data_IF_299718197590
#
_entry.id   IF_299718197590
#
_cell.length_a   1.000
_cell.length_b   1.000
_cell.length_c   1.000
_cell.angle_alpha   90.00
_cell.angle_beta   90.00
_cell.angle_gamma   90.00
#
_symmetry.space_group_name_H-M   'P 1'
#
loop_
_entity.id
_entity.type
_entity.pdbx_description
1 polymer ?
#
# COMPACT_ATOMS: atom_id res chain seq x y z
N UNK A 1 8.39 -17.39 11.25
CA UNK A 1 9.54 -17.06 11.45
C UNK A 1 10.30 -16.46 10.56
N UNK A 2 10.43 -15.85 10.41
CA UNK A 2 10.47 -14.18 11.52
C UNK A 2 8.91 -13.79 11.44
N UNK A 3 8.29 -12.70 12.44
CA UNK A 3 7.21 -12.25 12.46
C UNK A 3 7.65 -11.60 13.85
N UNK A 4 6.80 -10.64 14.25
CA UNK A 4 6.88 -9.68 15.38
C UNK A 4 6.97 -10.53 16.71
N UNK A 5 7.72 -10.87 16.91
CA UNK A 5 7.87 -11.78 18.38
C UNK A 5 8.19 -10.83 19.87
N UNK A 6 7.20 -11.82 20.44
CA UNK A 6 7.18 -10.43 21.85
C UNK A 6 7.16 -11.56 22.91
N UNK A 7 7.57 -12.24 23.74
CA UNK A 7 7.45 -13.47 24.68
C UNK A 7 7.81 -12.94 26.23
N UNK A 8 6.48 -13.04 26.66
CA UNK A 8 5.92 -12.98 28.27
C UNK A 8 6.56 -13.75 29.05
N UNK A 9 7.04 -13.24 30.20
CA UNK A 9 7.55 -14.11 31.42
C UNK A 9 7.75 -12.67 32.09
N UNK A 10 6.93 -12.74 33.72
CA UNK A 10 6.17 -13.38 34.28
C UNK A 10 4.89 -12.63 35.46
N UNK A 11 3.96 -13.84 35.41
CA UNK A 11 2.52 -13.28 36.17
C UNK A 11 1.60 -14.27 35.63
N UNK A 12 1.70 -15.67 36.28
CA UNK A 12 0.43 -16.31 36.20
C UNK A 12 -0.93 -16.37 35.69
N UNK A 13 -0.83 -16.08 34.11
CA UNK A 13 -1.41 -16.10 33.08
C UNK A 13 -0.86 -16.47 31.94
N UNK A 14 -1.57 -17.93 31.20
CA UNK A 14 -0.55 -18.67 30.07
C UNK A 14 -1.24 -17.95 28.68
N UNK A 15 -0.31 -17.74 27.86
CA UNK A 15 -0.16 -17.82 26.66
C UNK A 15 0.06 -16.09 26.19
N UNK A 16 0.60 -15.29 26.71
CA UNK A 16 1.26 -13.94 26.22
C UNK A 16 2.74 -13.75 25.81
N UNK A 17 2.68 -12.87 25.35
CA UNK A 17 3.79 -12.80 24.46
C UNK A 17 4.64 -11.12 24.24
N UNK A 18 5.20 -10.78 25.42
CA UNK A 18 6.57 -9.86 25.28
C UNK A 18 7.69 -9.86 26.38
N UNK A 19 9.20 -10.03 26.10
CA UNK A 19 9.83 -10.16 26.68
C UNK A 19 11.29 -10.05 26.66
N UNK A 20 11.62 -8.87 25.74
CA UNK A 20 13.16 -8.21 25.56
C UNK A 20 13.69 -9.03 25.05
N UNK A 21 14.77 -7.87 23.88
CA UNK A 21 16.03 -8.00 23.42
C UNK A 21 16.32 -6.49 22.84
N UNK A 22 16.80 -5.83 22.91
CA UNK A 22 18.77 -5.37 23.37
C UNK A 22 18.57 -3.78 23.34
N UNK A 23 19.63 -3.19 22.81
CA UNK A 23 19.95 -1.53 22.92
C UNK A 23 19.39 -1.10 21.79
N UNK A 24 19.20 -1.57 20.68
CA UNK A 24 19.24 -0.84 19.00
C UNK A 24 17.89 -1.13 18.37
N UNK A 25 17.16 -0.68 17.83
CA UNK A 25 16.27 -0.21 17.13
C UNK A 25 14.44 -0.34 17.72
N UNK A 26 14.21 0.73 18.31
CA UNK A 26 13.08 0.89 19.63
C UNK A 26 11.93 1.78 18.80
N UNK A 27 10.50 0.74 18.75
CA UNK A 27 9.35 0.24 18.36
C UNK A 27 8.44 -0.85 18.96
N UNK A 28 7.30 -0.25 19.94
CA UNK A 28 6.53 -1.32 20.47
C UNK A 28 5.03 -0.49 20.91
N UNK A 29 4.40 -1.72 20.51
CA UNK A 29 2.95 -1.34 21.26
C UNK A 29 2.44 -1.57 22.68
N UNK A 30 1.24 -0.96 22.90
CA UNK A 30 1.09 -0.90 24.34
C UNK A 30 -0.06 -1.29 24.55
N UNK A 31 -0.80 -2.29 25.00
CA UNK A 31 -2.16 -2.42 25.69
C UNK A 31 -3.35 -2.62 24.59
N UNK A 32 -4.21 -3.21 25.57
CA UNK A 32 -5.76 -3.23 24.65
C UNK A 32 -6.71 -3.23 25.58
N UNK A 33 -7.50 -2.13 24.89
CA UNK A 33 -8.87 -1.88 25.37
C UNK A 33 -9.96 -0.72 24.70
N UNK A 34 -11.58 -1.86 24.80
CA UNK A 34 -11.85 -2.61 23.14
C UNK A 34 -12.06 -1.08 22.26
N UNK A 35 -11.77 0.18 22.75
CA UNK A 35 -12.09 1.49 22.22
C UNK A 35 -11.49 1.89 21.39
N UNK A 36 -9.83 2.02 21.44
CA UNK A 36 -9.02 2.91 20.76
C UNK A 36 -7.89 2.55 20.36
N UNK A 37 -7.14 1.89 19.14
CA UNK A 37 -5.86 1.67 18.59
C UNK A 37 -4.99 2.77 18.75
N UNK A 38 -4.27 3.33 19.89
CA UNK A 38 -3.34 3.83 19.91
C UNK A 38 -1.74 3.69 19.49
N UNK A 39 -1.32 4.01 18.22
CA UNK A 39 0.16 4.27 17.77
C UNK A 39 1.23 4.32 19.04
N UNK A 40 2.32 3.00 19.58
CA UNK A 40 3.22 3.30 20.63
C UNK A 40 4.55 3.73 20.71
N UNK A 41 4.31 3.62 19.21
CA UNK A 41 5.91 4.23 18.87
C UNK A 41 6.46 5.37 19.19
N UNK A 42 7.63 5.54 19.38
CA UNK A 42 8.50 6.35 20.40
C UNK A 42 8.32 8.23 20.92
N UNK A 43 8.57 8.42 22.11
CA UNK A 43 8.23 9.35 22.20
C UNK A 43 8.83 10.88 22.05
N UNK A 44 7.20 11.83 21.49
CA UNK A 44 7.83 12.87 21.00
C UNK A 44 9.13 13.58 21.68
N UNK A 45 9.72 14.64 21.18
CA UNK A 45 11.15 15.42 22.01
C UNK A 45 10.53 16.08 23.15
N UNK A 46 9.32 16.13 23.56
CA UNK A 46 9.05 16.76 24.85
C UNK A 46 8.69 15.34 25.98
N UNK A 47 9.02 14.18 25.72
CA UNK A 47 8.72 12.68 26.51
C UNK A 47 7.36 12.32 26.64
N UNK A 48 6.45 12.67 25.48
CA UNK A 48 5.11 12.13 25.81
C UNK A 48 5.03 10.95 24.44
N UNK A 49 3.80 10.37 24.73
CA UNK A 49 3.47 8.80 24.36
C UNK A 49 2.26 10.10 23.34
N UNK A 50 2.87 8.78 21.56
CA UNK A 50 2.13 9.10 20.62
C UNK A 50 0.46 9.05 21.00
N UNK A 51 -0.34 10.26 20.82
CA UNK A 51 -1.98 9.49 20.85
C UNK A 51 -2.65 9.52 19.58
N UNK A 52 -1.79 9.69 18.58
CA UNK A 52 -2.42 9.14 16.92
C UNK A 52 -2.99 7.47 16.67
N UNK A 53 -3.76 7.63 16.20
CA UNK A 53 -4.71 6.06 15.84
C UNK A 53 -3.51 5.53 14.72
N UNK A 54 -3.31 3.89 14.81
CA UNK A 54 -2.95 3.05 14.43
C UNK A 54 -4.19 2.52 13.51
N UNK A 55 -4.17 3.15 12.43
CA UNK A 55 -5.28 3.16 11.21
C UNK A 55 -4.97 1.54 10.39
N UNK A 56 -5.48 0.85 10.62
CA UNK A 56 -5.90 -0.46 10.29
C UNK A 56 -4.75 -1.81 10.60
N UNK A 57 -5.13 -3.26 11.05
CA UNK A 57 -3.99 -3.66 11.55
C UNK A 57 -3.33 -4.35 10.44
N UNK A 58 -2.93 -3.99 8.96
CA UNK A 58 -2.77 -4.73 7.88
C UNK A 58 -1.42 -3.60 7.02
N UNK A 59 -1.57 -2.28 7.60
CA UNK A 59 -0.94 -1.21 7.06
C UNK A 59 0.35 -0.79 8.15
N UNK A 60 1.44 -0.92 7.95
CA UNK A 60 2.34 -0.60 8.86
C UNK A 60 2.70 1.01 8.87
N UNK A 61 1.74 1.95 8.06
CA UNK A 61 1.86 3.37 7.91
C UNK A 61 2.25 4.51 9.23
N UNK A 62 1.99 3.69 10.77
CA UNK A 62 2.02 4.53 11.80
C UNK A 62 3.48 5.14 11.97
N UNK A 63 4.53 4.14 12.09
CA UNK A 63 5.91 4.54 12.57
C UNK A 63 6.87 5.46 11.45
N UNK A 64 6.28 5.99 10.48
CA UNK A 64 7.30 7.10 9.35
C UNK A 64 6.63 8.59 9.85
N UNK A 65 5.75 8.65 11.35
CA UNK A 65 5.33 10.49 11.60
C UNK A 65 6.24 10.20 12.66
N UNK A 66 7.14 9.59 13.49
CA UNK A 66 7.99 9.69 14.44
C UNK A 66 9.16 9.71 13.84
N UNK A 67 10.05 9.56 13.17
CA UNK A 67 11.55 9.51 13.01
C UNK A 67 11.85 10.91 12.60
N UNK A 68 11.85 12.45 13.23
CA UNK A 68 12.59 13.54 12.93
C UNK A 68 13.73 13.56 11.70
N UNK A 69 14.76 12.84 11.74
CA UNK A 69 15.70 12.57 11.17
C UNK A 69 15.60 11.81 10.03
N UNK A 70 14.16 10.91 9.55
CA UNK A 70 13.86 10.81 8.47
C UNK A 70 13.20 12.26 7.40
N UNK A 71 13.64 12.54 6.25
CA UNK A 71 13.19 13.64 6.00
C UNK A 71 11.82 13.34 5.41
N UNK A 72 10.64 14.06 6.36
CA UNK A 72 9.32 14.11 6.03
C UNK A 72 8.67 13.35 4.93
N UNK A 73 9.06 12.01 5.10
CA UNK A 73 8.23 10.87 3.82
C UNK A 73 7.09 10.90 4.29
N UNK A 74 6.09 11.45 3.17
CA UNK A 74 4.79 11.57 2.66
C UNK A 74 4.46 9.93 2.60
N UNK A 75 3.08 10.29 3.77
CA UNK A 75 2.48 9.40 4.06
C UNK A 75 1.73 8.76 2.75
N UNK A 76 1.66 7.37 2.12
CA UNK A 76 0.43 6.73 1.42
C UNK A 76 -0.55 7.62 1.83
N UNK A 77 -1.39 7.92 2.90
CA UNK A 77 -2.68 7.91 3.00
C UNK A 77 -2.74 9.57 2.82
N UNK A 78 -1.73 10.49 2.76
CA UNK A 78 -1.71 11.93 2.51
C UNK A 78 -2.03 11.97 0.73
N UNK A 79 -1.65 11.21 -0.17
CA UNK A 79 -2.36 10.94 -1.14
C UNK A 79 -3.83 10.42 -1.65
N UNK A 80 -4.07 10.02 -0.71
CA UNK A 80 -5.85 9.10 -0.40
C UNK A 80 -6.85 10.47 -0.29
N UNK A 81 -7.76 10.22 -0.85
CA UNK A 81 -9.22 11.77 -1.01
C UNK A 81 -9.51 11.18 0.43
N UNK A 82 -10.22 11.97 1.10
CA UNK A 82 -11.24 11.27 1.93
C UNK A 82 -12.69 11.04 1.37
N UNK A 83 -13.39 10.15 1.85
CA UNK A 83 -14.53 9.70 1.33
C UNK A 83 -14.65 8.93 -0.33
N UNK A 84 -13.55 8.31 -0.64
CA UNK A 84 -12.98 7.53 -1.91
C UNK A 84 -14.22 6.91 -2.21
N UNK A 85 -14.89 5.88 -1.10
CA UNK A 85 -15.84 5.24 -1.95
C UNK A 85 -17.03 5.78 -2.18
N UNK A 86 -17.69 7.08 -1.23
CA UNK A 86 -18.94 7.61 -1.29
C UNK A 86 -18.83 8.48 -2.23
N UNK A 87 -17.76 9.24 -3.19
CA UNK A 87 -17.55 9.23 -4.08
C UNK A 87 -17.85 8.78 -5.29
N UNK A 88 -16.60 7.62 -5.42
CA UNK A 88 -15.98 7.34 -6.63
C UNK A 88 -17.22 5.89 -7.21
N UNK A 89 -17.86 5.49 -6.36
CA UNK A 89 -18.74 3.66 -6.27
C UNK A 89 -19.35 3.74 -7.49
N UNK A 90 -20.11 4.20 -8.12
CA UNK A 90 -20.92 3.84 -9.18
C UNK A 90 -19.92 4.66 -10.45
N UNK A 91 -19.19 5.49 -10.44
CA UNK A 91 -18.11 5.82 -11.21
C UNK A 91 -17.17 4.28 -11.75
N UNK A 92 -17.03 4.03 -10.59
CA UNK A 92 -15.82 2.54 -10.42
C UNK A 92 -17.26 1.06 -11.02
N UNK A 93 -18.24 1.11 -10.87
CA UNK A 93 -19.20 0.19 -11.03
C UNK A 93 -19.94 0.55 -12.81
N UNK A 94 -19.86 1.28 -13.23
CA UNK A 94 -20.10 1.83 -14.02
C UNK A 94 -18.77 1.03 -15.75
N UNK A 95 -17.31 1.60 -14.95
CA UNK A 95 -16.36 1.20 -15.57
C UNK A 95 -15.79 -0.28 -15.97
N UNK A 96 -16.19 -0.90 -14.39
CA UNK A 96 -16.13 -2.54 -14.31
C UNK A 96 -17.32 -3.15 -14.21
N UNK A 97 -18.37 -2.73 -15.15
CA UNK A 97 -19.51 -2.92 -15.48
C UNK A 97 -20.01 -4.28 -14.31
N UNK A 98 -19.57 -3.62 -13.31
CA UNK A 98 -19.77 -4.31 -11.85
C UNK A 98 -19.34 -5.91 -11.73
N UNK A 99 -18.05 -6.02 -12.11
CA UNK A 99 -17.07 -6.97 -11.79
C UNK A 99 -15.80 -6.92 -10.93
N UNK A 100 -15.56 -7.83 -10.10
CA UNK A 100 -14.34 -7.85 -9.03
C UNK A 100 -13.15 -7.95 -10.20
N UNK A 101 -12.80 -7.02 -10.45
CA UNK A 101 -11.75 -7.12 -11.88
C UNK A 101 -10.36 -7.98 -11.18
N UNK A 102 -10.30 -9.10 -10.33
CA UNK A 102 -9.03 -9.42 -10.26
C UNK A 102 -9.27 -11.45 -10.33
N UNK A 103 -10.99 -11.31 -9.57
CA UNK A 103 -11.25 -12.86 -9.64
C UNK A 103 -12.31 -12.90 -11.09
N UNK A 104 -12.82 -11.91 -11.88
CA UNK A 104 -13.25 -12.12 -12.77
C UNK A 104 -14.69 -12.14 -12.42
N UNK A 105 -15.25 -11.83 -11.41
CA UNK A 105 -17.01 -13.15 -11.26
C UNK A 105 -17.52 -11.59 -11.19
N UNK A 106 -19.07 -11.36 -11.44
CA UNK A 106 -19.64 -10.35 -11.37
C UNK A 106 -20.00 -9.86 -9.50
N UNK A 107 -20.32 -8.70 -9.09
CA UNK A 107 -20.20 -8.39 -8.03
C UNK A 107 -21.95 -8.67 -7.88
N UNK A 108 -22.42 -9.43 -6.88
CA UNK A 108 -24.06 -9.13 -6.64
C UNK A 108 -24.04 -7.60 -5.81
N UNK A 109 -25.71 -7.08 -6.37
CA UNK A 109 -25.86 -5.92 -5.64
C UNK A 109 -25.35 -6.61 -3.92
N UNK A 110 -25.99 -7.29 -3.53
CA UNK A 110 -26.42 -7.81 -2.09
C UNK A 110 -24.57 -7.85 -1.54
N UNK A 111 -24.00 -7.84 -2.26
CA UNK A 111 -22.16 -7.95 -1.94
C UNK A 111 -21.44 -6.69 -2.02
N UNK A 112 -22.01 -5.71 -2.74
CA UNK A 112 -21.63 -4.22 -3.09
C UNK A 112 -20.89 -3.46 -1.61
N UNK A 113 -21.32 -3.46 -0.44
CA UNK A 113 -20.77 -3.15 0.75
C UNK A 113 -19.80 -4.24 1.02
N UNK A 114 -20.06 -5.22 0.61
CA UNK A 114 -18.60 -6.35 1.17
C UNK A 114 -17.60 -5.88 0.11
N UNK A 115 -17.18 -5.31 -0.46
CA UNK A 115 -16.25 -4.83 -1.63
C UNK A 115 -15.47 -3.48 -1.36
N UNK A 116 -14.28 -3.93 -1.31
CA UNK A 116 -13.20 -3.06 -0.98
C UNK A 116 -13.42 -1.53 -2.24
N UNK A 117 -12.86 -0.68 -2.08
CA UNK A 117 -12.80 0.57 -3.00
C UNK A 117 -11.05 0.35 -2.92
N UNK A 118 -10.64 -0.20 -4.17
CA UNK A 118 -8.86 -0.17 -4.05
C UNK A 118 -8.18 0.44 -5.16
N UNK A 119 -6.70 0.99 -5.33
CA UNK A 119 -5.52 1.41 -5.82
C UNK A 119 -5.14 0.57 -6.29
N UNK A 120 -5.16 0.32 -7.87
CA UNK A 120 -4.88 -0.65 -8.27
C UNK A 120 -3.29 -0.50 -8.56
N UNK A 121 -2.41 0.29 -8.79
CA UNK A 121 -1.18 1.24 -8.49
C UNK A 121 -1.56 1.45 -7.15
N UNK A 122 -0.50 1.10 -6.37
CA UNK A 122 -0.50 1.21 -4.54
C UNK A 122 -0.33 2.75 -4.45
N UNK A 123 -0.68 3.12 -2.94
CA UNK A 123 -0.65 4.87 -3.02
C UNK A 123 0.72 4.70 -2.39
N UNK A 124 1.80 3.23 -2.04
CA UNK A 124 3.38 3.18 -1.49
C UNK A 124 3.97 3.36 -3.00
N UNK A 125 3.67 2.99 -3.76
CA UNK A 125 4.33 2.99 -5.36
C UNK A 125 4.22 4.45 -5.61
N UNK A 126 3.33 5.20 -5.60
CA UNK A 126 3.03 6.94 -6.10
C UNK A 126 3.58 7.47 -5.07
N UNK A 127 4.22 7.12 -3.59
CA UNK A 127 4.82 8.06 -2.55
C UNK A 127 6.40 8.11 -2.67
N UNK A 128 6.72 6.18 -3.25
CA UNK A 128 8.14 6.37 -3.36
C UNK A 128 8.55 7.11 -4.82
N UNK A 129 8.01 6.78 -5.99
CA UNK A 129 8.28 7.75 -7.05
C UNK A 129 8.43 8.71 -6.72
N UNK A 130 7.52 10.05 -6.11
CA UNK A 130 7.62 11.12 -5.73
C UNK A 130 8.47 11.11 -4.80
N UNK A 131 9.14 10.51 -3.84
CA UNK A 131 10.44 10.30 -3.00
C UNK A 131 11.02 10.36 -3.76
N UNK A 132 11.72 9.83 -4.57
CA UNK A 132 12.85 9.99 -5.96
C UNK A 132 12.42 11.75 -6.28
N UNK A 133 12.03 12.30 -6.27
CA UNK A 133 12.01 13.67 -6.66
C UNK A 133 12.46 14.80 -6.44
N UNK A 134 13.16 15.80 -6.98
CA UNK A 134 13.61 16.79 -5.63
C UNK A 134 12.68 17.66 -5.37
N UNK A 135 13.13 18.52 -3.94
CA UNK A 135 12.02 18.49 -3.27
C UNK A 135 11.19 20.20 -3.65
N UNK A 136 11.38 20.31 -4.91
CA UNK A 136 10.45 21.37 -5.64
C UNK A 136 9.72 20.66 -6.75
N UNK A 137 9.84 20.08 -7.22
CA UNK A 137 9.27 18.80 -8.40
C UNK A 137 8.35 18.25 -7.35
N UNK A 138 8.83 17.57 -6.16
CA UNK A 138 7.81 16.90 -5.49
C UNK A 138 6.71 17.55 -4.72
N UNK A 139 6.95 19.00 -4.34
CA UNK A 139 5.36 19.78 -3.28
C UNK A 139 4.65 19.84 -4.80
N UNK A 140 5.13 20.35 -5.59
CA UNK A 140 4.53 20.71 -7.20
C UNK A 140 3.73 19.19 -7.33
N UNK A 141 4.13 18.03 -7.40
CA UNK A 141 3.36 16.76 -7.81
C UNK A 141 2.54 16.17 -6.95
N UNK A 142 3.03 16.55 -5.22
CA UNK A 142 1.95 15.82 -4.76
C UNK A 142 0.37 15.85 -4.58
N UNK A 143 -0.19 16.73 -4.59
CA UNK A 143 -1.34 17.64 -5.11
C UNK A 143 -2.19 17.05 -6.26
N UNK A 144 -1.08 16.95 -7.71
CA UNK A 144 -1.29 16.61 -8.83
C UNK A 144 -1.33 15.45 -8.57
N UNK A 145 -0.59 14.68 -8.24
CA UNK A 145 -0.66 12.87 -8.31
C UNK A 145 -1.76 12.85 -7.62
N UNK A 146 -2.15 12.99 -6.30
CA UNK A 146 -3.25 13.07 -5.70
C UNK A 146 -4.77 13.33 -6.12
N UNK A 147 -4.54 14.28 -6.80
CA UNK A 147 -6.05 15.01 -7.49
C UNK A 147 -6.55 14.16 -8.96
N UNK A 148 -5.35 13.76 -9.94
CA UNK A 148 -5.31 13.59 -11.08
C UNK A 148 -4.75 11.94 -11.25
N UNK A 149 -3.93 11.53 -10.21
CA UNK A 149 -3.44 10.29 -10.88
C UNK A 149 -4.05 9.00 -10.25
N UNK A 150 -3.27 9.75 -8.51
CA UNK A 150 -3.81 8.04 -7.60
C UNK A 150 -5.24 8.13 -7.38
N UNK A 151 -6.00 8.83 -7.37
CA UNK A 151 -7.29 8.56 -7.10
C UNK A 151 -7.98 9.12 -8.56
N UNK A 152 -7.28 8.83 -9.58
CA UNK A 152 -8.07 8.73 -10.41
C UNK A 152 -8.76 7.35 -11.06
N UNK A 153 -10.08 7.41 -11.85
CA UNK A 153 -10.75 6.48 -12.10
C UNK A 153 -10.03 5.41 -12.68
N UNK A 154 -9.03 5.45 -13.89
CA UNK A 154 -8.75 4.62 -13.99
C UNK A 154 -7.67 3.53 -12.85
N UNK A 155 -7.28 4.27 -12.28
CA UNK A 155 -6.53 3.36 -11.11
C UNK A 155 -7.59 3.00 -9.90
N UNK A 156 -8.78 2.95 -10.38
CA UNK A 156 -10.01 2.93 -8.90
C UNK A 156 -10.66 1.36 -9.45
N UNK A 157 -10.94 0.07 -8.72
CA UNK A 157 -11.42 -0.62 -8.91
C UNK A 157 -11.89 -1.27 -7.57
N UNK A 158 -13.16 -2.28 -7.29
CA UNK A 158 -13.51 -2.89 -6.53
C UNK A 158 -13.11 -4.38 -7.03
N UNK A 159 -12.86 -4.63 -5.14
CA UNK A 159 -12.73 -6.38 -5.06
C UNK A 159 -12.79 -6.68 -3.66
N UNK A 160 -13.03 -7.78 -3.09
CA UNK A 160 -12.39 -8.43 -2.17
C UNK A 160 -12.11 -7.95 -1.38
N UNK A 161 -11.92 -7.83 0.42
CA UNK A 161 -11.01 -7.49 1.50
C UNK A 161 -9.70 -8.36 1.08
N UNK A 162 -10.07 -9.66 1.60
CA UNK A 162 -8.24 -10.68 1.53
C UNK A 162 -7.86 -10.36 0.05
N UNK A 163 -8.51 -10.29 -1.05
CA UNK A 163 -7.62 -9.98 -2.26
C UNK A 163 -6.68 -9.18 -2.24
N UNK A 164 -7.35 -7.66 -2.13
CA UNK A 164 -6.80 -6.34 -1.83
C UNK A 164 -5.36 -6.68 -1.15
N UNK A 165 -5.50 -7.11 0.25
CA UNK A 165 -4.27 -7.37 1.41
C UNK A 165 -3.27 -8.53 1.01
N UNK A 166 -3.86 -9.51 -0.14
CA UNK A 166 -2.60 -10.53 -0.58
C UNK A 166 -1.67 -9.20 -1.74
N UNK A 167 -2.97 -8.31 -2.55
CA UNK A 167 -1.95 -7.55 -3.54
C UNK A 167 -1.04 -6.46 -2.76
N UNK A 168 -1.76 -6.15 -2.07
CA UNK A 168 -0.68 -4.71 -0.95
C UNK A 168 0.49 -6.00 -0.21
N UNK A 169 0.39 -6.69 0.38
CA UNK A 169 1.75 -7.49 0.84
C UNK A 169 2.45 -7.54 -0.11
N UNK A 170 2.07 -8.08 -1.27
CA UNK A 170 3.04 -8.68 -2.69
C UNK A 170 3.51 -7.16 -2.60
N UNK A 171 3.14 -6.19 -3.10
CA UNK A 171 3.80 -5.09 -3.67
C UNK A 171 4.39 -4.26 -2.48
N UNK A 172 4.17 -4.40 -1.49
CA UNK A 172 4.98 -4.16 -0.20
C UNK A 172 5.91 -5.12 0.04
N UNK A 173 5.94 -6.11 -0.27
CA UNK A 173 7.38 -7.03 0.38
C UNK A 173 8.23 -6.89 -1.46
N UNK A 174 8.01 -6.38 -2.20
CA UNK A 174 8.26 -6.22 -3.51
C UNK A 174 8.97 -4.76 -3.62
N UNK A 175 8.19 -3.69 -2.99
CA UNK A 175 8.89 -2.69 -3.17
C UNK A 175 9.97 -2.47 -2.29
N UNK A 176 10.33 -3.06 -0.96
CA UNK A 176 11.53 -3.22 0.28
C UNK A 176 12.43 -3.99 -0.40
N UNK A 177 11.95 -5.84 -1.01
CA UNK A 177 13.12 -5.95 -1.29
C UNK A 177 13.90 -5.31 -2.55
N UNK A 178 12.84 -4.53 -3.40
CA UNK A 178 14.05 -3.79 -4.47
C UNK A 178 14.84 -2.45 -4.25
N UNK A 179 14.40 -2.33 -2.74
CA UNK A 179 15.01 -0.86 -1.81
C UNK A 179 16.55 -1.32 -1.63
N UNK A 180 16.67 -2.65 -0.93
CA UNK A 180 17.90 -3.47 -0.91
C UNK A 180 18.11 -4.36 -1.75
N UNK A 181 18.26 -4.22 -3.07
CA UNK A 181 19.24 -4.62 -3.35
C UNK A 181 18.82 -6.38 -3.94
N UNK A 182 17.56 -6.86 -3.10
CA UNK A 182 17.43 -8.36 -2.56
C UNK A 182 16.07 -8.85 -3.52
N UNK A 183 15.44 -8.11 -4.36
CA UNK A 183 14.16 -8.34 -5.12
C UNK A 183 14.98 -9.78 -6.08
N UNK A 184 13.33 -10.67 -5.70
CA UNK A 184 13.83 -12.20 -6.24
C UNK A 184 13.82 -11.47 -8.26
N UNK A 185 14.61 -12.33 -8.86
CA UNK A 185 14.51 -12.47 -10.16
C UNK A 185 13.26 -12.55 -10.99
N UNK A 186 12.28 -13.00 -10.19
CA UNK A 186 10.45 -12.74 -11.11
C UNK A 186 10.11 -11.67 -10.30
N UNK A 187 10.56 -11.25 -10.17
CA UNK A 187 9.53 -9.99 -9.84
C UNK A 187 8.35 -9.73 -9.10
N UNK A 188 7.37 -8.93 -9.13
CA UNK A 188 6.45 -8.95 -8.63
C UNK A 188 5.40 -10.43 -8.51
N UNK A 189 5.66 -10.94 -9.77
CA UNK A 189 5.02 -12.22 -10.02
C UNK A 189 5.40 -13.13 -8.94
N UNK A 190 6.78 -12.91 -8.21
CA UNK A 190 6.65 -13.67 -7.46
C UNK A 190 6.37 -13.70 -6.20
N UNK A 191 5.94 -12.59 -5.53
CA UNK A 191 5.41 -12.15 -4.39
C UNK A 191 3.68 -12.23 -4.29
N UNK A 192 3.49 -11.75 -5.40
CA UNK A 192 2.11 -12.46 -5.81
C UNK A 192 1.50 -14.05 -5.70
N UNK A 193 2.35 -14.80 -6.21
CA UNK A 193 2.57 -16.02 -6.32
C UNK A 193 2.26 -16.40 -4.80
N UNK A 194 2.89 -16.06 -3.97
CA UNK A 194 3.38 -15.92 -2.13
C UNK A 194 2.20 -15.88 -1.63
N UNK A 195 1.67 -14.59 -1.70
CA UNK A 195 0.41 -14.53 -0.89
C UNK A 195 -0.91 -14.88 -1.44
N UNK A 196 -0.95 -15.43 -2.51
CA UNK A 196 -2.08 -16.04 -3.41
C UNK A 196 -2.04 -17.98 -2.64
N UNK A 197 -0.37 -18.36 -2.41
CA UNK A 197 -0.58 -19.84 -2.49
C UNK A 197 -1.04 -20.60 -1.43
N UNK A 198 -2.16 -19.97 -1.07
CA UNK A 198 -3.69 -20.87 -0.52
C UNK A 198 -4.53 -21.10 -1.13
N UNK A 199 -4.56 -20.73 -2.49
CA UNK A 199 -5.93 -20.44 -3.45
C UNK A 199 -5.16 -21.78 -4.36
N UNK A 200 -5.77 -22.53 -5.38
CA UNK A 200 -6.04 -23.23 -6.71
C UNK A 200 -4.67 -22.93 -7.21
N UNK A 201 -4.46 -23.77 -7.61
CA UNK A 201 -2.78 -23.40 -8.93
C UNK A 201 -3.39 -22.48 -10.11
N UNK A 202 -4.55 -22.89 -9.98
CA UNK A 202 -5.07 -21.78 -11.26
C UNK A 202 -5.39 -20.39 -10.96
N UNK A 203 -5.93 -20.79 -9.39
CA UNK A 203 -6.86 -19.47 -9.32
C UNK A 203 -5.70 -18.27 -8.95
N UNK A 204 -4.55 -18.69 -8.11
CA UNK A 204 -3.51 -18.06 -8.22
C UNK A 204 -2.85 -17.36 -8.99
N UNK A 205 -2.55 -18.03 -10.06
CA UNK A 205 -1.76 -17.91 -11.26
C UNK A 205 -3.28 -16.57 -12.38
N UNK A 206 -4.16 -16.60 -12.15
CA UNK A 206 -5.87 -15.91 -12.48
C UNK A 206 -5.27 -14.75 -11.75
N UNK A 207 -4.65 -14.04 -10.59
CA UNK A 207 -5.04 -13.50 -9.49
C UNK A 207 -3.67 -12.46 -10.37
N UNK A 208 -2.69 -13.64 -10.12
CA UNK A 208 -1.72 -12.71 -10.39
C UNK A 208 -1.59 -11.95 -11.57
N UNK A 209 -1.87 -12.42 -12.94
CA UNK A 209 -2.16 -12.49 -14.15
C UNK A 209 -3.10 -11.38 -13.95
N UNK A 210 -4.17 -11.08 -13.49
CA UNK A 210 -4.94 -9.93 -13.41
C UNK A 210 -4.65 -9.03 -12.97
N UNK A 211 -4.23 -9.00 -11.91
CA UNK A 211 -3.57 -7.91 -10.98
C UNK A 211 -2.45 -7.33 -12.02
N UNK A 212 -1.47 -7.43 -12.48
CA UNK A 212 -0.37 -7.19 -13.28
C UNK A 212 -1.27 -6.54 -14.68
N UNK A 213 -2.20 -7.09 -15.48
CA UNK A 213 -2.62 -6.70 -16.40
C UNK A 213 -3.47 -5.30 -15.95
N UNK A 214 -4.32 -5.20 -15.23
CA UNK A 214 -4.75 -3.95 -14.55
C UNK A 214 -3.71 -3.03 -13.67
N UNK A 215 -2.39 -3.39 -13.52
CA UNK A 215 -1.39 -2.37 -12.95
C UNK A 215 -1.03 -1.74 -14.36
N UNK A 216 -0.63 -2.61 -15.40
CA UNK A 216 0.08 -2.14 -16.66
C UNK A 216 -1.25 -1.12 -17.86
N UNK A 217 -2.53 -1.45 -17.22
CA UNK A 217 -3.37 -0.50 -17.85
C UNK A 217 -4.01 0.58 -17.23
N UNK A 218 -3.34 0.69 -15.85
CA UNK A 218 -3.31 1.81 -14.64
C UNK A 218 -2.55 2.70 -15.38
N UNK A 219 -1.34 1.80 -15.21
CA UNK A 219 0.00 3.11 -16.09
C UNK A 219 -0.05 3.12 -17.26
N UNK A 220 -0.30 2.50 -18.50
CA UNK A 220 -0.98 3.15 -19.13
C UNK A 220 -1.68 4.52 -19.25
N UNK A 221 -2.49 4.51 -19.21
CA UNK A 221 -3.67 5.34 -18.72
C UNK A 221 -3.71 6.67 -18.25
N UNK A 222 -2.45 6.62 -16.49
CA UNK A 222 -1.69 7.60 -16.35
C UNK A 222 -1.00 8.12 -16.72
N UNK A 223 -0.10 7.40 -17.60
CA UNK A 223 1.59 8.04 -18.13
C UNK A 223 1.28 8.53 -19.76
N UNK A 224 0.06 8.21 -20.28
CA UNK A 224 -0.32 8.64 -21.62
C UNK A 224 -1.02 10.07 -21.67
N UNK A 225 -1.11 10.34 -20.37
CA UNK A 225 -2.20 11.50 -20.41
C UNK A 225 -1.27 12.67 -19.83
N UNK A 226 0.71 12.70 -19.48
CA UNK A 226 1.68 13.53 -18.58
C UNK A 226 1.94 13.98 -19.46
N UNK A 227 1.23 14.17 -21.28
CA UNK A 227 2.18 15.13 -22.15
C UNK A 227 2.43 16.61 -22.45
N UNK A 228 2.09 17.04 -21.14
CA UNK A 228 2.39 18.45 -20.57
C UNK A 228 3.82 18.44 -20.51
N UNK A 229 4.82 19.37 -21.40
CA UNK A 229 6.50 19.29 -21.41
C UNK A 229 7.05 20.05 -19.89
N UNK A 230 6.45 19.53 -18.90
CA UNK A 230 6.94 20.65 -17.38
C UNK A 230 7.87 19.05 -16.86
N UNK A 231 8.92 20.14 -16.62
CA UNK A 231 9.71 19.23 -15.88
C UNK A 231 9.57 18.39 -14.64
N UNK A 232 8.71 18.03 -13.82
CA UNK A 232 8.56 17.86 -12.59
C UNK A 232 7.25 16.87 -12.93
N UNK A 233 6.70 16.94 -14.26
CA UNK A 233 5.87 15.24 -14.49
C UNK A 233 6.28 14.61 -15.46
N UNK A 234 7.43 15.33 -16.25
CA UNK A 234 7.82 13.64 -16.46
C UNK A 234 9.06 13.24 -15.68
N UNK A 235 9.26 13.72 -14.42
CA UNK A 235 10.33 12.99 -13.77
C UNK A 235 9.38 12.20 -12.65
N UNK A 236 8.15 12.50 -12.36
CA UNK A 236 7.48 11.78 -12.12
C UNK A 236 7.25 10.78 -12.57
N UNK A 237 7.15 10.68 -14.11
CA UNK A 237 6.73 9.17 -15.10
C UNK A 237 7.69 8.37 -14.89
N UNK A 238 8.73 9.04 -15.33
CA UNK A 238 10.31 8.50 -15.30
C UNK A 238 10.51 7.29 -13.75
N UNK A 239 10.39 8.52 -12.78
CA UNK A 239 10.38 7.44 -11.45
C UNK A 239 9.51 6.51 -11.30
N UNK A 240 8.01 6.62 -12.15
CA UNK A 240 7.11 5.69 -11.81
C UNK A 240 7.46 4.42 -12.71
N UNK A 241 7.89 4.70 -14.17
CA UNK A 241 8.29 4.30 -14.75
C UNK A 241 9.53 2.75 -14.22
N UNK A 242 10.22 3.42 -13.75
CA UNK A 242 11.61 2.89 -12.90
C UNK A 242 11.37 1.92 -12.42
N UNK A 243 9.93 2.50 -11.04
CA UNK A 243 9.70 1.42 -10.21
C UNK A 243 8.50 0.16 -11.22
N UNK A 244 7.99 -0.04 -12.21
CA UNK A 244 7.18 -0.64 -13.00
C UNK A 244 8.40 -1.24 -14.04
N UNK A 245 9.37 -1.14 -14.21
CA UNK A 245 10.25 -2.22 -15.04
C UNK A 245 11.27 -2.34 -13.48
N UNK A 246 11.46 -2.14 -12.84
CA UNK A 246 12.22 -2.67 -11.34
C UNK A 246 11.34 -3.93 -10.68
N UNK A 247 10.29 -3.79 -10.64
CA UNK A 247 9.18 -4.71 -10.08
C UNK A 247 9.04 -5.58 -11.76
N UNK A 248 9.30 -5.76 -12.68
CA UNK A 248 9.07 -6.75 -13.95
C UNK A 248 7.44 -6.69 -13.95
N UNK A 249 7.10 -5.62 -13.70
CA UNK A 249 5.72 -5.64 -14.19
C UNK A 249 5.21 -5.93 -15.92
N UNK A 250 6.46 -5.06 -16.65
CA UNK A 250 5.82 -5.29 -18.17
C UNK A 250 7.35 -6.49 -18.97
N UNK A 251 6.98 -7.64 -17.79
CA UNK A 251 8.11 -8.63 -18.59
C UNK A 251 6.93 -9.76 -18.40
#
# INVERSE_FOLDING_TARGET
MYGCLAIIKSGENEGQLCGRETENNTGYCFQWNSHSRICGSERTATGNPCKKYATLKYFPYCCSKHDEKRPTQLNPQDLRIPYLRDHMLDDILLKTGSFDVYAKKPIEDTLIDSQVVEHVIELQTHRDALGALMNSQRKEMIPYVRNHVANDISNLVLTTEPVNISKFKAIYSCSEDYKTDSLNPAGLTHYLLQEFALHSSESKRKYTRNIKNEMIKSYDNQCKCLLSGENAHDAYEEKLQGLFVGFKIFS
#
